data_IF_419613296285
#
_entry.id   IF_419613296285
#
_cell.length_a   1.000
_cell.length_b   1.000
_cell.length_c   1.000
_cell.angle_alpha   90.00
_cell.angle_beta   90.00
_cell.angle_gamma   90.00
#
_symmetry.space_group_name_H-M   'P 1'
#
loop_
_entity.id
_entity.type
_entity.pdbx_description
1 polymer ?
#
# COMPACT_ATOMS: atom_id res chain seq x y z
N UNK A 1 4.78 22.90 -10.23
CA UNK A 1 4.78 21.83 -8.83
C UNK A 1 4.86 20.75 -9.88
N UNK A 2 5.92 20.03 -9.54
CA UNK A 2 5.71 18.04 -9.74
C UNK A 2 4.47 17.44 -8.97
N UNK A 3 4.07 17.70 -10.16
CA UNK A 3 2.99 16.13 -9.55
C UNK A 3 2.89 14.81 -9.44
N UNK A 4 1.95 14.03 -8.70
CA UNK A 4 2.09 12.98 -9.05
C UNK A 4 0.75 12.25 -9.81
N UNK A 5 0.85 11.60 -10.27
CA UNK A 5 -0.03 10.49 -11.34
C UNK A 5 -0.36 9.41 -10.81
N UNK A 6 -1.97 8.29 -10.85
CA UNK A 6 -1.84 7.56 -10.33
C UNK A 6 -0.96 6.14 -10.76
N UNK A 7 -0.70 6.63 -12.04
CA UNK A 7 0.42 5.72 -12.14
C UNK A 7 1.86 5.78 -11.47
N UNK A 8 2.55 6.62 -11.05
CA UNK A 8 3.54 6.93 -10.00
C UNK A 8 3.21 6.31 -8.41
N UNK A 9 1.95 6.72 -8.20
CA UNK A 9 1.78 5.72 -7.11
C UNK A 9 1.51 4.70 -7.22
N UNK A 10 1.14 3.51 -8.56
CA UNK A 10 1.29 2.25 -8.61
C UNK A 10 2.80 1.75 -8.59
N UNK A 11 3.39 2.73 -9.15
CA UNK A 11 5.38 2.01 -9.02
C UNK A 11 5.95 2.57 -7.69
N UNK A 12 5.13 3.16 -6.83
CA UNK A 12 6.03 4.04 -6.00
C UNK A 12 5.44 2.59 -4.94
N UNK A 13 3.94 1.85 -4.75
CA UNK A 13 4.02 1.17 -3.95
C UNK A 13 4.28 -0.22 -3.92
N UNK A 14 4.62 -0.20 -5.75
CA UNK A 14 5.25 -1.71 -5.74
C UNK A 14 6.82 -1.84 -5.36
N UNK A 15 7.47 -0.44 -5.35
CA UNK A 15 8.79 -0.76 -4.94
C UNK A 15 8.86 -0.76 -3.82
N UNK A 16 7.93 -0.01 -2.95
CA UNK A 16 7.87 -0.51 -1.49
C UNK A 16 7.62 -1.71 -1.10
N UNK A 17 6.68 -2.46 -1.82
CA UNK A 17 6.72 -3.48 -1.94
C UNK A 17 8.09 -4.60 -2.01
N UNK A 18 8.74 -4.38 -3.15
CA UNK A 18 9.77 -5.13 -3.07
C UNK A 18 10.93 -4.81 -1.98
N UNK A 19 10.86 -3.50 -1.41
CA UNK A 19 11.89 -3.07 -0.15
C UNK A 19 10.99 -4.04 0.99
N UNK A 20 10.19 -4.28 1.58
CA UNK A 20 9.10 -4.84 1.96
C UNK A 20 9.75 -6.15 1.99
N UNK A 21 9.72 -6.97 0.77
CA UNK A 21 10.04 -8.40 0.45
C UNK A 21 11.62 -8.54 1.11
N UNK A 22 12.36 -7.90 0.42
CA UNK A 22 13.84 -7.48 0.80
C UNK A 22 14.30 -7.53 2.24
N UNK A 23 13.48 -6.66 3.09
CA UNK A 23 13.96 -6.56 5.00
C UNK A 23 12.54 -7.34 5.39
N UNK A 24 12.12 -8.19 4.80
CA UNK A 24 10.77 -9.21 5.68
C UNK A 24 11.00 -9.62 6.67
N UNK A 25 12.31 -10.34 6.54
CA UNK A 25 13.06 -11.95 8.01
C UNK A 25 13.46 -10.39 9.33
N UNK A 26 14.14 -9.20 8.35
CA UNK A 26 14.33 -8.05 9.58
C UNK A 26 13.17 -7.44 10.15
N UNK A 27 12.08 -7.47 9.77
CA UNK A 27 11.17 -7.05 10.37
C UNK A 27 10.02 -7.85 10.70
N UNK A 28 10.35 -9.26 10.58
CA UNK A 28 9.79 -10.37 11.34
C UNK A 28 10.65 -10.29 12.88
N UNK A 29 11.83 -10.32 12.91
CA UNK A 29 12.95 -10.36 13.89
C UNK A 29 12.51 -8.68 14.86
N UNK A 30 11.72 -7.81 14.48
CA UNK A 30 11.76 -6.37 15.40
C UNK A 30 10.68 -7.24 15.92
N UNK A 31 9.69 -7.25 16.19
CA UNK A 31 8.50 -7.98 16.73
C UNK A 31 8.66 -8.72 18.25
N UNK A 32 9.46 -8.33 18.55
CA UNK A 32 9.66 -9.13 20.33
C UNK A 32 8.47 -8.67 21.61
N UNK A 33 7.46 -8.91 21.38
CA UNK A 33 6.53 -8.25 22.58
C UNK A 33 4.94 -9.36 22.23
N UNK A 34 4.83 -9.68 23.39
CA UNK A 34 5.10 -10.59 24.76
C UNK A 34 6.14 -11.71 24.22
N UNK A 35 5.88 -12.34 22.98
CA UNK A 35 6.51 -13.52 22.39
C UNK A 35 6.52 -13.16 21.05
N UNK A 36 7.91 -13.26 20.50
CA UNK A 36 7.99 -13.34 19.19
C UNK A 36 7.20 -14.42 18.37
N UNK A 37 5.57 -13.47 17.50
CA UNK A 37 5.07 -14.16 16.44
C UNK A 37 6.34 -14.48 14.98
N UNK A 38 7.09 -13.75 15.23
CA UNK A 38 7.78 -14.11 14.05
C UNK A 38 7.09 -14.05 12.63
N UNK A 39 6.12 -13.28 12.51
CA UNK A 39 5.73 -13.16 11.38
C UNK A 39 5.00 -11.74 10.67
N UNK A 40 5.08 -10.54 11.28
CA UNK A 40 4.98 -9.37 11.21
C UNK A 40 5.15 -8.69 10.11
N UNK A 41 6.84 -9.24 9.54
CA UNK A 41 6.55 -8.68 8.13
C UNK A 41 6.40 -9.76 6.71
N UNK A 42 6.18 -10.81 7.25
CA UNK A 42 5.46 -11.79 6.68
C UNK A 42 4.08 -11.26 6.15
N UNK A 43 3.43 -10.78 7.31
CA UNK A 43 1.76 -10.67 7.10
C UNK A 43 1.33 -9.38 7.01
N UNK A 44 2.57 -8.13 6.88
CA UNK A 44 2.73 -7.04 6.17
C UNK A 44 3.21 -7.02 4.56
N UNK A 45 3.92 -7.55 4.13
CA UNK A 45 4.42 -8.78 2.73
C UNK A 45 3.15 -9.16 2.06
N UNK A 46 2.20 -10.33 2.23
CA UNK A 46 1.47 -10.46 1.63
C UNK A 46 0.09 -9.52 1.52
N UNK A 47 -0.07 -8.46 2.73
CA UNK A 47 -0.96 -7.72 2.38
C UNK A 47 -0.97 -6.31 1.47
N UNK A 48 0.53 -6.16 1.19
CA UNK A 48 1.44 -5.30 0.55
C UNK A 48 1.06 -5.87 -1.07
N UNK A 49 1.11 -6.98 -1.45
CA UNK A 49 0.65 -7.76 -2.33
C UNK A 49 -0.02 -7.98 -2.92
N UNK A 50 -1.41 -8.03 -2.40
CA UNK A 50 -2.55 -7.51 -2.10
C UNK A 50 -3.21 -6.37 -2.90
N UNK A 51 -2.82 -5.39 -2.13
CA UNK A 51 -2.92 -4.00 -2.81
C UNK A 51 -2.70 -3.72 -3.69
N UNK A 52 -1.35 -4.18 -4.34
CA UNK A 52 -0.40 -3.82 -5.73
C UNK A 52 -1.37 -4.26 -6.26
N UNK A 53 -1.51 -5.95 -6.57
CA UNK A 53 -2.02 -6.84 -6.97
C UNK A 53 -3.77 -5.81 -7.80
N UNK A 54 -4.53 -5.46 -6.71
CA UNK A 54 -6.12 -4.79 -6.84
C UNK A 54 -5.53 -3.49 -7.79
N UNK A 55 -4.30 -3.06 -7.84
CA UNK A 55 -4.39 -1.41 -8.36
C UNK A 55 -3.92 -1.70 -9.51
N UNK A 56 -3.22 -3.23 -9.75
CA UNK A 56 -3.07 -3.54 -10.78
C UNK A 56 -3.96 -4.12 -11.87
N UNK A 57 -5.26 -5.01 -11.39
CA UNK A 57 -6.23 -5.28 -11.61
C UNK A 57 -7.21 -4.35 -12.03
N UNK A 58 -7.49 -3.62 -11.23
CA UNK A 58 -8.43 -2.67 -11.55
C UNK A 58 -8.17 -1.17 -11.83
N UNK A 59 -6.79 -0.86 -12.28
CA UNK A 59 -5.98 0.29 -13.05
C UNK A 59 -5.50 -0.27 -14.02
N UNK A 60 -5.35 -0.84 -14.91
CA UNK A 60 -4.51 -1.43 -16.04
C UNK A 60 -3.77 -0.48 -16.30
N UNK A 61 -2.40 -1.10 -16.98
CA UNK A 61 -1.77 -0.29 -17.50
C UNK A 61 -1.57 0.43 -18.71
N UNK A 62 -1.35 1.78 -19.20
CA UNK A 62 -1.59 1.85 -20.96
C UNK A 62 -3.22 2.71 -20.46
N UNK A 63 -3.80 2.63 -19.81
CA UNK A 63 -4.59 3.86 -19.17
C UNK A 63 -4.37 4.99 -18.39
N UNK A 64 -4.82 6.01 -17.98
CA UNK A 64 -4.67 7.25 -17.39
C UNK A 64 -5.42 6.86 -16.30
N UNK A 65 -4.95 6.86 -14.88
CA UNK A 65 -6.17 6.63 -13.75
C UNK A 65 -5.89 7.88 -13.06
N UNK A 66 -6.75 8.42 -12.14
CA UNK A 66 -6.37 9.23 -11.01
C UNK A 66 -5.70 8.91 -9.89
N UNK A 67 -5.12 9.63 -9.17
CA UNK A 67 -4.55 9.39 -7.77
C UNK A 67 -5.83 8.55 -6.69
N UNK A 68 -6.85 9.15 -6.57
CA UNK A 68 -8.13 8.99 -6.09
C UNK A 68 -8.53 7.51 -6.46
N UNK A 69 -8.55 6.76 -7.70
CA UNK A 69 -8.54 5.92 -8.26
C UNK A 69 -7.56 4.70 -8.01
N UNK A 70 -6.59 4.80 -8.33
CA UNK A 70 -5.23 3.78 -8.09
C UNK A 70 -5.25 3.91 -5.99
N UNK A 71 -5.58 5.22 -5.47
CA UNK A 71 -5.57 5.14 -3.75
C UNK A 71 -6.19 3.89 -3.38
N UNK A 72 -7.92 3.67 -4.34
CA UNK A 72 -8.70 3.10 -3.60
C UNK A 72 -8.92 1.81 -4.07
N UNK A 73 -8.17 1.23 -5.07
CA UNK A 73 -7.97 -0.30 -5.26
C UNK A 73 -6.62 -0.44 -4.40
N UNK A 74 -5.86 0.27 -4.16
CA UNK A 74 -4.48 -0.28 -3.11
C UNK A 74 -5.36 -0.07 -1.84
N UNK A 75 -6.24 0.60 -1.25
CA UNK A 75 -7.26 0.32 -0.08
C UNK A 75 -7.87 -0.78 -0.31
N UNK A 76 -8.45 -1.14 -0.90
CA UNK A 76 -9.53 -2.45 -1.08
C UNK A 76 -8.64 -3.57 -1.19
N UNK A 77 -7.51 -3.73 -1.93
CA UNK A 77 -6.68 -5.07 -2.38
C UNK A 77 -5.47 -5.20 -0.40
N UNK A 78 -5.32 -3.84 0.05
CA UNK A 78 -5.13 -3.82 1.38
C UNK A 78 -5.90 -4.51 2.11
N UNK A 79 -7.05 -4.19 2.40
CA UNK A 79 -8.55 -4.30 2.78
C UNK A 79 -8.82 -6.01 3.17
N UNK A 80 -8.84 -6.60 1.80
CA UNK A 80 -9.47 -7.76 1.30
C UNK A 80 -8.29 -8.56 1.85
N UNK A 81 -7.03 -8.41 2.00
CA UNK A 81 -5.56 -8.99 1.49
C UNK A 81 -5.11 -9.09 3.07
N UNK A 82 -5.41 -8.04 3.94
CA UNK A 82 -5.05 -8.38 5.31
C UNK A 82 -4.50 -9.30 6.10
N UNK A 83 -3.67 -9.25 6.74
CA UNK A 83 -3.18 -10.69 7.31
C UNK A 83 -2.77 -10.49 8.97
N UNK A 84 -2.94 -11.24 9.93
CA UNK A 84 -2.57 -10.77 11.02
C UNK A 84 -3.14 -9.60 11.74
N UNK A 85 -2.47 -8.77 12.54
CA UNK A 85 -2.23 -7.36 13.06
C UNK A 85 -1.94 -6.64 12.38
N UNK A 86 -0.46 -6.53 11.97
CA UNK A 86 0.36 -6.05 11.30
C UNK A 86 -0.35 -5.52 9.96
N UNK A 87 -0.93 -6.68 9.27
CA UNK A 87 -1.74 -6.57 7.71
C UNK A 87 -3.12 -5.84 8.23
N UNK A 88 -3.95 -5.61 8.90
CA UNK A 88 -5.12 -4.99 9.50
C UNK A 88 -4.69 -3.09 9.68
N UNK A 89 -3.09 -2.85 10.44
CA UNK A 89 -3.19 -1.84 10.75
C UNK A 89 -2.49 -1.19 9.33
N UNK A 90 -2.10 -1.80 8.66
CA UNK A 90 -1.35 -1.49 7.31
C UNK A 90 -2.73 -1.57 6.34
N UNK A 91 -3.70 -1.83 6.19
CA UNK A 91 -5.20 -1.64 5.47
C UNK A 91 -5.35 -0.38 6.19
N UNK A 92 -5.68 -0.45 7.26
CA UNK A 92 -5.93 0.94 7.68
C UNK A 92 -5.43 2.13 7.42
N UNK A 93 -3.88 2.02 7.26
CA UNK A 93 -3.32 3.44 6.59
C UNK A 93 -3.80 3.14 5.55
N UNK A 94 -3.42 2.60 4.45
CA UNK A 94 -4.10 2.69 2.79
C UNK A 94 -5.54 3.07 2.66
N UNK A 95 -6.74 2.80 3.67
CA UNK A 95 -7.82 3.46 3.55
C UNK A 95 -7.93 4.81 4.37
N UNK A 96 -7.09 5.40 5.09
CA UNK A 96 -7.01 6.53 5.11
C UNK A 96 -6.17 7.37 4.42
N UNK A 97 -4.84 6.81 3.87
CA UNK A 97 -4.57 7.39 2.74
C UNK A 97 -5.67 7.84 1.60
N UNK A 98 -6.21 6.54 1.11
CA UNK A 98 -7.06 6.97 -0.42
C UNK A 98 -8.36 7.77 0.40
N UNK A 99 -9.21 7.85 1.17
CA UNK A 99 -9.67 8.84 1.94
C UNK A 99 -9.31 10.18 1.94
N UNK A 100 -8.35 10.84 1.83
CA UNK A 100 -7.71 12.19 2.15
C UNK A 100 -7.42 12.06 0.58
N UNK A 101 -7.15 11.37 -0.66
CA UNK A 101 -6.95 11.63 -1.82
C UNK A 101 -8.76 11.41 -2.94
N UNK A 102 -9.57 11.09 -2.24
CA UNK A 102 -11.14 11.10 -3.03
C UNK A 102 -11.33 12.29 -4.03
N UNK A 103 -11.45 11.88 -4.87
CA UNK A 103 -11.68 12.93 -6.04
C UNK A 103 -10.49 13.80 -6.79
N UNK A 104 -9.23 13.55 -6.45
CA UNK A 104 -8.06 13.97 -6.91
C UNK A 104 -7.53 13.36 -7.55
N UNK A 105 -7.54 14.39 -8.91
CA UNK A 105 -7.12 13.51 -10.07
C UNK A 105 -5.51 13.45 -9.89
N UNK A 106 -4.72 14.58 -9.62
CA UNK A 106 -3.08 14.31 -9.22
C UNK A 106 -2.88 14.84 -7.88
N UNK A 107 -1.20 14.40 -7.34
CA UNK A 107 -1.61 14.35 -5.68
C UNK A 107 0.13 15.29 -6.03
N UNK A 108 0.26 16.28 -4.88
CA UNK A 108 1.05 17.42 -4.78
C UNK A 108 1.89 16.99 -3.80
N UNK A 109 2.89 17.87 -2.97
CA UNK A 109 3.19 17.81 -1.81
C UNK A 109 2.41 18.29 -0.63
N UNK A 110 1.65 19.56 -1.10
CA UNK A 110 0.77 19.76 0.28
C UNK A 110 -0.68 18.69 0.45
N UNK A 111 -0.58 17.90 -0.28
CA UNK A 111 -1.77 16.56 -0.31
C UNK A 111 -1.16 15.63 1.01
N UNK A 112 0.59 15.87 1.24
CA UNK A 112 0.90 14.87 2.01
C UNK A 112 1.34 15.86 3.52
N UNK A 113 0.81 16.89 3.75
CA UNK A 113 0.96 17.77 4.99
C UNK A 113 -0.08 17.53 6.15
#
# INVERSE_FOLDING_TARGET
MRQLRGQDLKQAFSAATGCLEEYRDIVNALNVFPVPDGDTGTNMLLTMRRAVQSAAEDCPDGQEHSVATVSSALAQGAFLGARGNSGVILSQFFKGFSDALTGKDSLSSTDLA
#
